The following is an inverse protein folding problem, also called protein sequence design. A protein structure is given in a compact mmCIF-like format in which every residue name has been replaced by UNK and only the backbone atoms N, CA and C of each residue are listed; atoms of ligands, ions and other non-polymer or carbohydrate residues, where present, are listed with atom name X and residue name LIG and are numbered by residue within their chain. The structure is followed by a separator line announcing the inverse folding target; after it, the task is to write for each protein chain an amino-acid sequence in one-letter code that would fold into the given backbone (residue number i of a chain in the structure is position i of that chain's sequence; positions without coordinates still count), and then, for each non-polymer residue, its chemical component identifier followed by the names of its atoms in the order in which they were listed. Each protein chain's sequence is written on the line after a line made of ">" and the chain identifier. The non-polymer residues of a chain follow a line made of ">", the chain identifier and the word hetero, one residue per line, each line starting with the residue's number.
data_IF_944273929372
#
_entry.id   IF_944273929372
#
_cell.length_a   1.000
_cell.length_b   1.000
_cell.length_c   1.000
_cell.angle_alpha   90.00
_cell.angle_beta   90.00
_cell.angle_gamma   90.00
#
_symmetry.space_group_name_H-M   'P 1'
#
loop_
_entity.id
_entity.type
_entity.pdbx_description
1 polymer ?
#
# COMPACT_ATOMS: atom_id res chain seq x y z
N UNK A 1 -23.20 10.66 -1.77
CA UNK A 1 -22.27 9.63 -2.67
C UNK A 1 -21.75 8.51 -1.47
N UNK A 2 -21.98 7.09 -1.93
CA UNK A 2 -21.49 6.02 -1.57
C UNK A 2 -20.16 6.22 -2.04
N UNK A 3 -19.31 6.08 -0.89
CA UNK A 3 -17.63 5.98 -1.60
C UNK A 3 -17.33 4.25 -1.70
N UNK A 4 -17.06 3.67 -2.77
CA UNK A 4 -16.85 2.94 -2.47
C UNK A 4 -15.65 1.86 -2.34
N UNK A 5 -15.88 1.40 -1.27
CA UNK A 5 -14.59 1.48 -0.43
C UNK A 5 -14.03 -0.25 -0.98
N UNK A 6 -13.01 -0.45 -1.07
CA UNK A 6 -12.28 -1.69 -1.48
C UNK A 6 -11.52 -2.20 -0.36
N UNK A 7 -10.91 -3.13 -0.25
CA UNK A 7 -9.96 -4.05 0.13
C UNK A 7 -8.28 -3.17 -0.60
N UNK A 8 -7.28 -3.19 0.14
CA UNK A 8 -5.81 -2.79 -0.42
C UNK A 8 -5.51 -4.12 -1.52
N UNK A 9 -5.39 -5.04 -1.21
CA UNK A 9 -5.79 -6.30 -1.91
C UNK A 9 -6.69 -6.13 -3.80
N UNK A 10 -7.63 -6.04 -2.65
CA UNK A 10 -8.83 -5.83 -4.75
C UNK A 10 -8.13 -4.45 -5.34
N UNK A 11 -7.79 -3.33 -4.18
CA UNK A 11 -7.31 -2.31 -5.31
C UNK A 11 -6.19 -2.55 -6.10
N UNK A 12 -5.13 -3.62 -5.50
CA UNK A 12 -4.12 -3.59 -6.00
C UNK A 12 -4.26 -5.08 -7.14
N UNK A 13 -5.13 -5.60 -7.26
CA UNK A 13 -5.53 -6.24 -7.92
C UNK A 13 -6.53 -5.64 -9.33
N UNK A 14 -7.06 -4.84 -8.91
CA UNK A 14 -7.38 -4.45 -10.31
C UNK A 14 -6.61 -3.62 -11.08
N UNK A 15 -5.49 -2.73 -10.55
CA UNK A 15 -4.09 -2.13 -10.99
C UNK A 15 -3.05 -3.43 -11.00
N UNK A 16 -3.33 -4.90 -11.33
CA UNK A 16 -2.24 -5.58 -11.97
C UNK A 16 -1.13 -5.66 -12.09
N UNK A 17 -0.92 -4.81 -12.86
CA UNK A 17 0.35 -4.14 -13.10
C UNK A 17 1.47 -3.15 -12.20
N UNK A 18 1.15 -3.16 -10.89
CA UNK A 18 1.85 -2.23 -10.17
C UNK A 18 3.05 -2.89 -9.46
N UNK A 19 2.78 -3.98 -9.12
CA UNK A 19 3.73 -5.02 -8.55
C UNK A 19 5.23 -4.88 -8.57
N UNK A 20 5.93 -4.30 -7.88
CA UNK A 20 7.51 -3.65 -8.71
C UNK A 20 7.92 -5.42 -8.09
N UNK A 21 9.58 -5.56 -9.02
CA UNK A 21 10.27 -6.41 -8.80
C UNK A 21 11.10 -5.97 -7.65
N UNK A 22 10.95 -7.10 -6.82
CA UNK A 22 11.82 -7.20 -5.21
C UNK A 22 11.18 -6.22 -4.44
N UNK A 23 10.06 -5.99 -4.54
CA UNK A 23 8.63 -5.68 -3.46
C UNK A 23 8.48 -6.69 -3.11
N UNK A 24 8.60 -7.02 -1.21
CA UNK A 24 7.69 -8.03 -0.20
C UNK A 24 6.22 -7.65 0.04
N UNK A 25 6.22 -6.25 0.01
CA UNK A 25 4.98 -5.63 0.43
C UNK A 25 4.82 -4.45 -0.05
N UNK A 26 3.21 -4.21 0.21
CA UNK A 26 2.59 -2.40 -0.24
C UNK A 26 1.83 -2.46 0.95
N UNK A 27 1.96 -0.90 1.01
CA UNK A 27 0.67 -0.42 1.91
C UNK A 27 0.03 0.60 1.45
N UNK A 28 -1.12 1.49 2.17
CA UNK A 28 -1.67 2.19 1.69
C UNK A 28 -1.46 3.60 2.57
N UNK A 29 -0.94 4.73 2.14
CA UNK A 29 -0.40 5.87 2.94
C UNK A 29 -2.14 6.71 3.19
N UNK A 30 -2.39 8.04 4.63
CA UNK A 30 -2.34 9.12 4.43
C UNK A 30 -3.42 9.90 2.87
N UNK A 31 -2.54 9.75 1.94
CA UNK A 31 -3.17 10.47 0.89
C UNK A 31 -4.00 9.24 -0.04
N UNK A 32 -3.77 8.39 0.17
CA UNK A 32 -4.35 7.62 -1.02
C UNK A 32 -3.32 6.60 -1.33
N UNK A 33 -2.14 7.47 -1.16
CA UNK A 33 -0.59 6.77 -1.96
C UNK A 33 -0.38 5.54 -2.03
N UNK A 34 -0.15 4.26 -2.90
CA UNK A 34 0.23 2.91 -2.35
C UNK A 34 1.63 3.11 -2.21
N UNK A 35 2.26 2.60 -0.75
CA UNK A 35 4.04 2.30 -1.36
C UNK A 35 4.11 0.89 -1.16
N UNK A 36 5.08 0.58 -1.94
CA UNK A 36 6.22 -0.78 -2.07
C UNK A 36 7.07 -0.98 -1.21
N UNK A 37 7.60 -1.73 -0.93
CA UNK A 37 8.37 -1.88 -0.04
C UNK A 37 9.44 -2.88 -0.41
N UNK A 38 10.86 -2.78 -0.25
CA UNK A 38 12.00 -3.80 -0.27
C UNK A 38 11.89 -4.39 1.35
N UNK A 39 11.36 -4.20 2.66
CA UNK A 39 11.67 -4.53 3.70
C UNK A 39 10.48 -5.47 3.91
N UNK A 40 11.08 -6.56 4.99
CA UNK A 40 10.00 -7.56 5.31
C UNK A 40 8.29 -6.65 6.09
N UNK A 41 7.72 -7.55 5.74
CA UNK A 41 5.77 -6.72 6.22
C UNK A 41 5.70 -6.35 7.65
N UNK A 42 6.61 -7.35 8.73
CA UNK A 42 6.55 -6.80 9.89
C UNK A 42 7.03 -5.91 10.16
N UNK A 43 8.42 -5.08 9.90
CA UNK A 43 8.82 -4.52 10.09
C UNK A 43 8.10 -2.95 9.21
N UNK A 44 7.28 -3.29 8.03
CA UNK A 44 6.73 -1.96 7.75
C UNK A 44 5.37 -2.03 8.54
N UNK A 45 4.58 -3.02 9.53
CA UNK A 45 4.08 -2.86 10.42
C UNK A 45 4.21 -2.01 11.36
N UNK A 46 5.43 -2.93 12.50
CA UNK A 46 5.86 -1.95 13.33
C UNK A 46 6.06 -0.20 12.93
N UNK A 47 6.40 0.13 11.76
CA UNK A 47 6.89 1.69 11.18
C UNK A 47 5.49 2.28 11.48
N UNK A 48 3.95 1.15 10.96
CA UNK A 48 3.28 2.21 10.73
C UNK A 48 2.54 2.34 12.04
N UNK A 49 2.24 1.30 12.78
CA UNK A 49 1.80 1.16 13.97
C UNK A 49 2.12 1.99 15.18
N UNK A 50 3.52 2.39 15.56
CA UNK A 50 4.29 2.99 16.43
C UNK A 50 4.97 3.96 15.60
N UNK A 51 4.78 5.11 14.65
CA UNK A 51 5.29 6.04 14.01
C UNK A 51 6.61 7.16 14.52
N UNK A 52 7.97 5.92 14.30
CA UNK A 52 8.63 6.79 14.42
C UNK A 52 9.23 7.77 13.49
N UNK A 53 9.45 8.94 13.30
CA UNK A 53 9.65 9.65 12.26
C UNK A 53 10.63 9.46 11.64
N UNK A 54 11.80 9.25 12.73
CA UNK A 54 13.02 8.66 11.91
C UNK A 54 13.17 7.80 11.22
N UNK A 55 12.48 6.42 11.94
CA UNK A 55 12.44 5.26 11.43
C UNK A 55 11.51 4.87 9.83
N UNK A 56 10.24 5.51 10.03
CA UNK A 56 9.63 6.18 8.63
C UNK A 56 10.44 6.94 7.47
N UNK A 57 11.08 7.57 8.18
CA UNK A 57 12.00 8.40 6.80
C UNK A 57 13.07 7.65 6.44
N UNK A 58 14.12 7.27 7.17
CA UNK A 58 14.75 5.57 6.64
C UNK A 58 14.43 4.61 5.62
N UNK A 59 13.08 4.03 6.00
CA UNK A 59 11.89 3.06 5.45
C UNK A 59 12.02 3.32 4.05
N UNK A 60 10.93 5.26 3.99
CA UNK A 60 10.95 5.75 3.04
C UNK A 60 11.92 5.56 1.95
N UNK A 61 13.40 6.25 2.43
CA UNK A 61 14.14 6.16 1.45
C UNK A 61 14.47 4.78 0.55
N UNK A 62 13.84 3.38 1.30
CA UNK A 62 13.97 2.14 0.43
C UNK A 62 13.14 1.50 0.15
N UNK A 63 11.86 2.79 -0.26
CA UNK A 63 10.37 2.21 -0.63
C UNK A 63 10.83 2.08 -2.12
N UNK A 64 10.32 1.18 -2.90
CA UNK A 64 11.02 0.77 -4.36
C UNK A 64 9.86 1.39 -5.17
N UNK A 65 8.53 2.00 -5.04
CA UNK A 65 7.96 2.83 -5.76
C UNK A 65 6.73 3.40 -4.99
N UNK A 66 6.19 4.67 -5.30
CA UNK A 66 5.26 5.43 -4.93
C UNK A 66 4.59 5.45 -5.82
N UNK A 67 3.33 5.07 -5.61
CA UNK A 67 2.06 5.19 -7.08
C UNK A 67 1.23 6.28 -6.65
N UNK A 68 1.27 7.45 -7.49
CA UNK A 68 0.52 8.73 -6.76
C UNK A 68 -1.19 8.71 -7.13
N UNK A 69 -2.16 8.29 -6.03
CA UNK A 69 -3.14 7.73 -5.53
C UNK A 69 -3.99 7.44 -6.64
N UNK A 70 -4.73 6.20 -6.31
CA UNK A 70 -5.33 4.97 -7.49
C UNK A 70 -6.97 5.90 -7.03
N UNK A 71 -7.24 5.93 -8.47
CA UNK A 71 -8.50 6.81 -9.30
C UNK A 71 -9.35 5.83 -9.41
N UNK A 72 -10.61 5.80 -9.45
CA UNK A 72 -11.70 5.05 -10.59
C UNK A 72 -11.77 5.67 -11.93
N UNK A 73 -12.81 4.87 -12.76
CA UNK A 73 -13.22 5.43 -13.95
C UNK A 73 -13.87 6.64 -13.98
N UNK A 74 -14.75 6.90 -12.69
CA UNK A 74 -14.81 8.21 -12.70
C UNK A 74 -14.17 9.51 -11.83
N UNK A 75 -12.68 9.28 -11.72
CA UNK A 75 -12.13 10.28 -11.53
C UNK A 75 -12.02 10.33 -9.97
N UNK A 76 -12.49 8.94 -9.24
CA UNK A 76 -12.86 9.36 -7.63
C UNK A 76 -11.86 8.42 -7.11
N UNK A 77 -11.18 8.78 -5.68
CA UNK A 77 -9.99 8.45 -5.69
C UNK A 77 -10.46 7.08 -4.31
N UNK A 78 -9.83 6.37 -4.78
CA UNK A 78 -10.20 4.91 -4.23
C UNK A 78 -9.65 5.13 -3.14
N UNK A 79 -9.82 4.86 -2.07
CA UNK A 79 -9.53 4.46 -0.48
C UNK A 79 -9.38 2.66 -0.09
N UNK A 80 -8.92 2.05 0.25
CA UNK A 80 -8.67 0.84 1.23
C UNK A 80 -9.46 1.06 2.48
N UNK A 81 -10.21 0.26 2.58
CA UNK A 81 -11.29 0.47 4.10
C UNK A 81 -10.61 -0.15 5.46
N UNK A 82 -9.49 -1.32 5.31
CA UNK A 82 -8.45 -1.66 6.05
C UNK A 82 -7.07 -1.20 6.24
N UNK A 83 -7.11 0.53 5.83
CA UNK A 83 -6.29 1.47 6.18
C UNK A 83 -6.19 1.78 7.95
N UNK A 84 -5.60 2.37 8.22
CA UNK A 84 -3.76 1.83 7.67
C UNK A 84 -3.61 0.49 8.46
N UNK A 85 -3.82 -0.11 8.58
CA UNK A 85 -3.04 -1.65 9.21
C UNK A 85 -2.62 -2.48 8.30
N UNK A 86 -3.20 -2.19 6.89
CA UNK A 86 -3.06 -2.89 5.85
C UNK A 86 -1.84 -2.79 5.31
N UNK A 87 -0.99 -3.94 5.26
CA UNK A 87 0.40 -4.53 4.77
C UNK A 87 -0.20 -5.71 3.70
N UNK A 88 -0.28 -5.55 2.28
CA UNK A 88 -0.73 -6.76 1.75
C UNK A 88 0.84 -7.03 1.37
N UNK A 89 1.17 -8.48 1.68
CA UNK A 89 2.45 -8.81 0.92
C UNK A 89 2.38 -9.34 -0.86
N UNK A 90 3.11 -10.25 -1.38
CA UNK A 90 2.99 -10.84 -2.92
C UNK A 90 2.03 -11.91 -2.78
N UNK A 91 2.12 -13.06 -1.36
CA UNK A 91 1.43 -13.81 -1.33
C UNK A 91 -0.48 -13.49 -1.03
N UNK A 92 -0.39 -12.45 -0.23
CA UNK A 92 -1.96 -11.93 -0.34
C UNK A 92 -2.27 -11.39 -1.67
N UNK A 93 -1.28 -10.87 -2.43
CA UNK A 93 -2.17 -10.31 -3.71
C UNK A 93 -1.89 -10.87 -4.80
N UNK A 94 -1.09 -12.56 -4.87
CA UNK A 94 -1.40 -12.84 -5.98
C UNK A 94 -2.76 -14.57 -5.43
N UNK A 95 -2.61 -14.38 -4.41
CA UNK A 95 -3.64 -15.49 -3.84
C UNK A 95 -3.12 -16.66 -3.57
N UNK A 96 -2.07 -16.86 -3.36
CA UNK A 96 -1.36 -18.12 -2.92
C UNK A 96 -1.28 -18.27 -1.27
#
# INVERSE_FOLDING_TARGET
>A
MKKSTSTLCSLLRKHLAQWPSGARCACQNERGDILFWRAPPETVRGVIEKPNPYQYNQLQRHSLCLIDTLFDEDDRVFLACDRPLSVVTIEDFVGV
#
